data_IF_856927233407
#
_entry.id   IF_856927233407
#
_cell.length_a   1.000
_cell.length_b   1.000
_cell.length_c   1.000
_cell.angle_alpha   90.00
_cell.angle_beta   90.00
_cell.angle_gamma   90.00
#
_symmetry.space_group_name_H-M   'P 1'
#
loop_
_entity.id
_entity.type
_entity.pdbx_description
1 polymer ?
#
# COMPACT_ATOMS: atom_id res chain seq x y z
N UNK A 1 -3.07 -0.53 8.78
CA UNK A 1 -1.90 -1.26 7.85
C UNK A 1 -2.19 -0.76 6.70
N UNK A 2 -1.08 -0.45 6.18
CA UNK A 2 -0.56 0.34 4.39
C UNK A 2 -0.23 -0.81 3.31
N UNK A 3 -1.09 -0.91 2.39
CA UNK A 3 -0.24 -1.95 1.44
C UNK A 3 -0.42 -1.38 0.00
N UNK A 4 0.44 -1.75 -0.88
CA UNK A 4 0.39 -1.78 -2.14
C UNK A 4 -0.52 -2.85 -3.15
N UNK A 5 -1.81 -2.66 -3.59
CA UNK A 5 -2.85 -3.62 -3.91
C UNK A 5 -3.30 -4.29 -3.11
N UNK A 6 -3.22 -4.46 -1.59
CA UNK A 6 -3.43 -5.09 -0.64
C UNK A 6 -4.76 -5.32 -0.12
N UNK A 7 -5.65 -5.23 -0.26
CA UNK A 7 -7.08 -5.62 -1.24
C UNK A 7 -7.31 -7.57 -1.68
N UNK A 8 -6.51 -6.84 -2.77
CA UNK A 8 -6.29 -7.77 -4.18
C UNK A 8 -5.37 -9.10 -4.06
N UNK A 9 -4.01 -8.72 -3.29
CA UNK A 9 -3.14 -9.46 -3.02
C UNK A 9 -2.81 -10.00 -1.62
N UNK A 10 -1.95 -8.89 -0.76
CA UNK A 10 -1.72 -9.34 0.57
C UNK A 10 -2.44 -9.52 1.17
N UNK A 11 -3.34 -9.25 1.46
CA UNK A 11 -4.97 -9.80 2.67
C UNK A 11 -5.25 -11.20 2.00
N UNK A 12 -5.16 -11.58 1.15
CA UNK A 12 -5.97 -12.68 0.90
C UNK A 12 -4.66 -13.46 0.61
N UNK A 13 -3.47 -13.33 0.62
CA UNK A 13 -1.98 -14.14 0.67
C UNK A 13 -2.20 -14.35 2.31
N UNK A 14 -2.20 -13.01 3.01
CA UNK A 14 -1.66 -13.95 4.72
C UNK A 14 -2.84 -13.91 5.22
N UNK A 15 -4.41 -14.15 4.73
CA UNK A 15 -5.22 -15.01 5.16
C UNK A 15 -4.75 -16.28 4.88
N UNK A 16 -4.94 -16.73 3.63
CA UNK A 16 -4.50 -18.02 3.58
C UNK A 16 -3.85 -18.99 4.39
N UNK A 17 -2.60 -17.97 4.32
CA UNK A 17 -1.48 -18.43 5.23
C UNK A 17 -1.48 -19.08 6.68
N UNK A 18 -2.19 -17.66 7.41
CA UNK A 18 -2.76 -18.40 8.61
C UNK A 18 -3.99 -19.36 8.61
N UNK A 19 -4.43 -19.24 7.36
CA UNK A 19 -6.04 -20.17 7.47
C UNK A 19 -5.03 -22.07 7.67
N UNK A 20 -3.99 -21.47 6.64
CA UNK A 20 -3.07 -23.33 6.39
C UNK A 20 -2.54 -23.57 7.42
N UNK A 21 -1.66 -22.74 8.30
CA UNK A 21 -0.59 -23.10 9.09
C UNK A 21 -1.23 -23.25 10.77
N UNK A 22 -2.79 -22.62 10.61
CA UNK A 22 -3.79 -22.64 12.11
C UNK A 22 -2.92 -21.43 13.05
N UNK A 23 -2.69 -20.66 12.18
CA UNK A 23 -2.00 -19.50 12.90
C UNK A 23 -3.18 -18.81 13.46
N UNK A 24 -3.03 -18.36 14.71
CA UNK A 24 -4.23 -17.40 15.26
C UNK A 24 -3.98 -15.46 14.24
N UNK A 25 -5.30 -15.23 13.68
CA UNK A 25 -5.23 -13.76 13.25
C UNK A 25 -5.91 -12.94 13.71
N UNK A 26 -5.98 -11.76 13.47
CA UNK A 26 -6.84 -10.45 14.41
C UNK A 26 -6.89 -9.76 13.51
N UNK A 27 -8.14 -9.31 13.50
CA UNK A 27 -8.61 -7.81 12.31
C UNK A 27 -7.86 -6.57 12.57
N UNK A 28 -7.46 -5.89 11.40
CA UNK A 28 -7.43 -4.36 11.35
C UNK A 28 -7.50 -3.92 10.09
N UNK A 29 -8.03 -2.12 9.97
CA UNK A 29 -7.56 -1.67 8.92
C UNK A 29 -6.67 -1.45 7.89
N UNK A 30 -7.07 -1.74 6.80
CA UNK A 30 -5.95 -1.26 5.95
C UNK A 30 -6.46 -0.42 4.63
N UNK A 31 -5.46 0.51 4.47
CA UNK A 31 -5.40 1.69 3.35
C UNK A 31 -4.43 0.80 2.08
N UNK A 32 -5.61 0.78 1.09
CA UNK A 32 -4.35 0.05 -0.06
C UNK A 32 -4.13 1.94 -0.70
N UNK A 33 -2.92 1.56 -1.15
CA UNK A 33 -2.01 3.23 -1.21
C UNK A 33 -2.47 2.94 -3.14
N UNK A 34 -3.40 2.06 -3.33
CA UNK A 34 -3.86 1.92 -4.95
C UNK A 34 -4.91 3.19 -4.71
N UNK A 35 -5.78 3.66 -3.84
CA UNK A 35 -6.66 4.19 -3.61
C UNK A 35 -6.32 5.85 -3.50
N UNK A 36 -5.17 6.36 -2.82
CA UNK A 36 -4.26 7.71 -3.25
C UNK A 36 -3.95 7.99 -4.05
N UNK A 37 -3.32 6.74 -4.66
CA UNK A 37 -2.85 7.23 -6.22
C UNK A 37 -3.92 7.31 -7.04
N UNK A 38 -5.15 6.79 -7.06
CA UNK A 38 -6.25 7.15 -7.76
C UNK A 38 -6.58 8.45 -7.21
N UNK A 39 -6.84 8.94 -6.16
CA UNK A 39 -7.08 9.86 -5.70
C UNK A 39 -6.71 11.62 -6.50
N UNK A 40 -4.98 10.95 -6.59
CA UNK A 40 -3.91 12.02 -6.53
C UNK A 40 -4.04 12.03 -8.54
N UNK A 41 -4.02 10.94 -9.13
CA UNK A 41 -3.96 11.09 -10.87
C UNK A 41 -5.04 10.56 -11.09
N UNK A 42 -6.26 10.19 -10.91
CA UNK A 42 -7.52 10.28 -11.43
C UNK A 42 -7.49 8.26 -11.54
N UNK A 43 -8.72 8.29 -12.28
CA UNK A 43 -9.14 6.66 -12.82
C UNK A 43 -8.73 6.85 -13.85
N UNK A 44 -8.53 7.25 -14.81
CA UNK A 44 -8.82 7.33 -16.15
C UNK A 44 -8.26 5.93 -16.82
N UNK A 45 -8.67 5.33 -17.93
CA UNK A 45 -7.93 4.15 -18.44
C UNK A 45 -6.99 4.19 -19.26
N UNK A 46 -6.09 3.85 -18.80
CA UNK A 46 -4.16 3.93 -19.19
C UNK A 46 -3.80 4.59 -17.95
N UNK A 47 -4.25 5.02 -16.75
CA UNK A 47 -3.55 5.46 -15.65
C UNK A 47 -3.25 4.09 -14.88
N UNK A 48 -1.72 3.76 -15.12
CA UNK A 48 -0.91 2.90 -14.08
C UNK A 48 -0.95 3.67 -12.96
N UNK A 49 -1.21 2.69 -11.81
CA UNK A 49 -1.11 2.32 -10.81
C UNK A 49 -0.35 1.88 -9.64
N UNK A 50 0.45 1.09 -10.76
CA UNK A 50 1.62 -0.21 -9.98
C UNK A 50 2.18 1.03 -9.25
N UNK A 51 2.96 0.50 -8.54
CA UNK A 51 4.37 1.12 -7.55
C UNK A 51 5.02 1.78 -8.35
N UNK A 52 5.86 1.29 -9.38
CA UNK A 52 6.68 1.90 -10.10
C UNK A 52 6.50 3.29 -11.19
N UNK A 53 4.59 2.61 -11.41
CA UNK A 53 4.15 4.28 -11.79
C UNK A 53 4.08 5.14 -11.02
N UNK A 54 3.52 5.45 -10.10
CA UNK A 54 3.86 6.02 -8.42
C UNK A 54 4.56 6.38 -8.86
N UNK A 55 5.56 6.25 -8.36
CA UNK A 55 7.47 6.15 -8.07
C UNK A 55 7.70 7.39 -9.06
N UNK A 56 7.78 6.73 -10.76
CA UNK A 56 7.64 8.11 -11.66
C UNK A 56 7.28 9.16 -11.66
N UNK A 57 5.79 9.38 -11.66
CA UNK A 57 5.11 9.92 -11.39
C UNK A 57 5.26 10.93 -10.26
N UNK A 58 5.62 10.45 -8.97
CA UNK A 58 6.24 11.41 -7.76
C UNK A 58 7.53 11.73 -7.77
N UNK A 59 8.43 11.22 -8.90
CA UNK A 59 9.70 11.99 -9.24
C UNK A 59 10.68 11.14 -7.86
N UNK A 60 10.22 9.73 -7.69
CA UNK A 60 11.20 9.21 -6.16
C UNK A 60 12.06 8.92 -6.69
N UNK A 61 13.51 9.09 -6.16
CA UNK A 61 14.69 8.50 -6.73
C UNK A 61 15.30 7.24 -5.93
N UNK A 62 15.77 6.25 -6.88
CA UNK A 62 16.19 5.08 -6.25
C UNK A 62 17.09 5.22 -5.11
N UNK A 63 16.83 4.53 -3.64
CA UNK A 63 18.02 4.40 -2.80
C UNK A 63 19.20 3.70 -2.97
N UNK A 64 19.80 3.54 -2.85
CA UNK A 64 21.62 2.94 -3.13
C UNK A 64 21.24 1.39 -2.80
N UNK A 65 20.36 0.41 -2.81
CA UNK A 65 20.48 -0.84 -2.23
C UNK A 65 19.32 -1.50 -2.95
N UNK A 66 19.58 -2.85 -3.45
CA UNK A 66 19.58 -3.70 -4.57
C UNK A 66 18.21 -3.86 -4.70
N UNK A 67 17.68 -3.47 -5.72
CA UNK A 67 16.02 -3.72 -6.46
C UNK A 67 15.74 -5.06 -5.96
N UNK A 68 14.81 -5.44 -5.66
CA UNK A 68 13.61 -6.82 -5.81
C UNK A 68 13.47 -7.63 -4.51
N UNK A 69 13.67 -7.02 -3.08
CA UNK A 69 13.35 -7.31 -1.30
C UNK A 69 12.20 -7.06 -1.32
N UNK A 70 11.21 -7.74 -0.18
CA UNK A 70 9.85 -7.20 0.33
C UNK A 70 10.40 -5.69 1.25
N UNK A 71 11.41 -5.37 1.48
CA UNK A 71 11.63 -4.31 2.41
C UNK A 71 11.45 -3.07 1.02
N UNK A 72 12.57 -3.37 0.07
CA UNK A 72 12.68 -2.38 -1.30
C UNK A 72 10.98 -1.82 -0.91
N UNK A 73 10.29 -3.05 -1.34
CA UNK A 73 9.20 -2.30 -1.98
C UNK A 73 8.33 -1.42 -0.72
N UNK A 74 8.38 -2.09 0.82
CA UNK A 74 7.86 -1.30 1.77
C UNK A 74 8.60 0.14 2.09
N UNK A 75 9.72 0.46 1.59
CA UNK A 75 10.38 1.91 1.89
C UNK A 75 9.69 2.52 1.07
N UNK A 76 9.81 2.20 -0.51
CA UNK A 76 9.29 3.28 -1.47
C UNK A 76 7.76 3.04 -1.44
N UNK A 77 7.29 2.27 -1.17
CA UNK A 77 5.77 2.77 -0.37
C UNK A 77 5.43 3.26 0.53
N UNK A 78 6.28 3.32 1.81
CA UNK A 78 6.32 4.49 2.75
C UNK A 78 6.93 5.62 2.16
N UNK A 79 7.77 5.87 1.65
CA UNK A 79 7.89 7.36 0.33
C UNK A 79 7.16 7.83 -0.14
N UNK A 80 6.80 6.63 -1.22
CA UNK A 80 5.09 7.41 -1.89
C UNK A 80 3.86 7.59 -1.36
N UNK A 81 3.62 7.00 0.01
CA UNK A 81 2.62 7.10 0.74
C UNK A 81 2.49 8.65 1.33
N UNK A 82 4.02 8.59 2.02
CA UNK A 82 4.20 10.19 2.58
C UNK A 82 4.07 11.63 1.78
N UNK A 83 4.61 11.47 0.56
CA UNK A 83 4.40 12.30 -0.80
C UNK A 83 3.08 12.26 -1.60
N UNK A 84 2.26 11.54 -1.26
CA UNK A 84 0.96 11.47 -1.73
C UNK A 84 -0.04 11.88 -0.72
N UNK A 85 -0.01 11.85 0.45
CA UNK A 85 -0.42 12.85 1.75
C UNK A 85 -0.29 13.88 1.57
N UNK A 86 1.06 14.72 1.47
CA UNK A 86 1.84 15.56 1.18
C UNK A 86 0.62 16.54 0.10
N UNK A 87 0.71 15.98 -0.85
CA UNK A 87 0.08 16.30 -2.29
C UNK A 87 -1.13 16.43 -2.04
N UNK A 88 -1.96 15.14 -1.58
CA UNK A 88 -3.99 15.57 -1.13
C UNK A 88 -3.97 16.42 0.15
N UNK A 89 -3.07 17.06 1.19
CA UNK A 89 -3.24 17.84 1.77
C UNK A 89 -4.18 16.90 3.13
N UNK A 90 -3.29 15.38 2.95
CA UNK A 90 -4.32 14.60 4.42
C UNK A 90 -3.57 14.72 5.35
N UNK A 91 -4.66 14.64 6.89
CA UNK A 91 -3.54 14.23 7.83
C UNK A 91 -3.31 13.15 8.23
N UNK A 92 -2.65 12.96 9.34
CA UNK A 92 -1.79 11.76 10.33
C UNK A 92 -2.97 10.58 10.14
N UNK A 93 -4.37 10.63 10.46
CA UNK A 93 -5.23 9.98 10.78
C UNK A 93 -5.49 9.46 9.19
N UNK A 94 -5.31 10.46 7.86
CA UNK A 94 -5.21 9.75 6.47
C UNK A 94 -6.87 10.06 6.42
N UNK A 95 -8.16 10.88 7.13
CA UNK A 95 -9.23 11.00 6.99
C UNK A 95 -9.76 11.17 5.18
N UNK A 96 -10.81 10.34 4.93
CA UNK A 96 -11.45 10.07 3.42
C UNK A 96 -10.56 9.48 2.74
N UNK A 97 -9.47 8.68 3.13
CA UNK A 97 -9.03 7.48 2.40
C UNK A 97 -9.93 6.33 2.72
N UNK A 98 -10.19 5.20 1.04
CA UNK A 98 -11.27 3.92 1.69
C UNK A 98 -10.02 2.95 2.74
N UNK A 99 -10.79 2.45 3.47
CA UNK A 99 -10.29 1.38 4.50
C UNK A 99 -10.84 0.43 4.24
N UNK A 100 -10.75 -0.89 4.49
CA UNK A 100 -10.58 -2.04 4.30
C UNK A 100 -10.49 -2.88 5.56
N UNK A 101 -11.69 -3.99 6.22
CA UNK A 101 -11.19 -4.80 6.94
C UNK A 101 -10.12 -5.77 6.51
N UNK A 102 -9.17 -5.77 7.02
CA UNK A 102 -8.05 -7.65 6.65
C UNK A 102 -7.54 -8.30 7.76
N UNK A 103 -6.96 -9.36 7.83
CA UNK A 103 -6.94 -9.63 9.32
C UNK A 103 -4.41 -9.97 8.85
N UNK A 104 -4.05 -10.19 9.96
CA UNK A 104 -2.82 -10.20 10.52
C UNK A 104 -2.97 -11.30 10.91
N UNK A 105 -1.67 -11.96 11.36
CA UNK A 105 -1.29 -13.22 12.65
C UNK A 105 -1.45 -11.86 13.53
N UNK A 106 -1.39 -12.83 14.69
CA UNK A 106 -0.88 -12.54 15.92
C UNK A 106 0.09 -12.73 16.75
N UNK A 107 0.72 -11.85 16.80
CA UNK A 107 2.56 -11.73 17.44
C UNK A 107 2.30 -11.80 18.47
#
# INVERSE_FOLDING_TARGET
MIAHNGLRFDSKFLAATCRRHGLPAREVDCIDSIHMSKMLFGKTRGTGHSLDHVKSRLGLRDTSLRRHDARDDVDLLGRAVLSMCQKLGLDAAMNGVPRHQTRLPKS
#
